data_IF_645217059057
#
_entry.id   IF_645217059057
#
_cell.length_a   1.000
_cell.length_b   1.000
_cell.length_c   1.000
_cell.angle_alpha   90.00
_cell.angle_beta   90.00
_cell.angle_gamma   90.00
#
_symmetry.space_group_name_H-M   'P 1'
#
loop_
_entity.id
_entity.type
_entity.pdbx_description
1 polymer ?
#
# COMPACT_ATOMS: atom_id res chain seq x y z
N UNK A 1 30.44 5.01 6.93
CA UNK A 1 28.96 6.92 6.23
C UNK A 1 28.71 5.42 4.68
N UNK A 2 27.57 4.65 4.96
CA UNK A 2 27.22 4.09 3.93
C UNK A 2 25.69 4.90 3.73
N UNK A 3 25.82 5.41 2.44
CA UNK A 3 24.42 5.92 1.91
C UNK A 3 23.75 4.95 1.34
N UNK A 4 22.52 4.84 1.47
CA UNK A 4 21.42 3.15 1.31
C UNK A 4 21.17 3.95 -0.44
N UNK A 5 21.79 2.93 -1.35
CA UNK A 5 21.68 2.97 -2.84
C UNK A 5 20.18 3.09 -3.20
N UNK A 6 19.50 4.24 -2.59
CA UNK A 6 18.35 4.18 -3.81
C UNK A 6 18.02 4.57 -4.54
N UNK A 7 18.65 3.63 -5.59
CA UNK A 7 18.58 3.92 -7.15
C UNK A 7 18.49 3.25 -8.36
N UNK A 8 18.02 3.36 -9.04
CA UNK A 8 17.64 2.96 -10.43
C UNK A 8 15.91 2.03 -10.66
N UNK A 9 14.83 2.71 -10.37
CA UNK A 9 13.69 2.06 -10.50
C UNK A 9 13.54 3.28 -11.34
N UNK A 10 12.81 3.37 -12.82
CA UNK A 10 12.69 3.89 -13.81
C UNK A 10 11.13 4.74 -13.25
N UNK A 11 11.39 6.36 -13.37
CA UNK A 11 9.64 6.84 -12.88
C UNK A 11 8.35 6.65 -13.62
N UNK A 12 7.83 6.59 -13.24
CA UNK A 12 6.05 6.76 -14.20
C UNK A 12 6.16 7.46 -15.15
N UNK A 13 6.71 8.82 -15.74
CA UNK A 13 6.59 9.55 -15.84
C UNK A 13 7.64 9.47 -16.95
N UNK A 14 8.83 8.66 -16.90
CA UNK A 14 9.88 8.17 -18.09
C UNK A 14 9.27 6.47 -18.29
N UNK A 15 8.31 6.03 -17.49
CA UNK A 15 7.59 4.80 -18.38
C UNK A 15 6.79 5.48 -19.86
N UNK A 16 5.80 6.35 -18.98
CA UNK A 16 4.90 7.10 -20.00
C UNK A 16 5.35 7.32 -21.46
N UNK A 17 6.77 8.36 -21.08
CA UNK A 17 6.98 8.82 -22.37
C UNK A 17 7.79 7.80 -23.10
N UNK A 18 8.29 6.90 -22.55
CA UNK A 18 9.09 5.74 -23.37
C UNK A 18 7.69 5.29 -24.29
N UNK A 19 7.13 4.74 -23.87
CA UNK A 19 5.91 4.05 -24.18
C UNK A 19 4.90 5.09 -25.37
N UNK A 20 5.33 6.45 -25.19
CA UNK A 20 4.68 7.18 -26.52
C UNK A 20 5.93 7.15 -27.72
N UNK A 21 6.83 6.86 -27.37
CA UNK A 21 7.85 6.50 -29.10
C UNK A 21 8.01 5.11 -29.31
N UNK A 22 7.11 4.46 -28.85
CA UNK A 22 6.85 2.86 -29.36
C UNK A 22 5.45 2.85 -29.94
N UNK A 23 5.48 3.11 -31.53
CA UNK A 23 4.34 2.60 -32.04
C UNK A 23 3.76 1.11 -31.91
N UNK A 24 4.76 0.09 -32.05
CA UNK A 24 4.17 -1.11 -32.89
C UNK A 24 4.13 -1.93 -31.30
N UNK A 25 2.66 -2.57 -31.60
CA UNK A 25 2.80 -3.53 -30.04
C UNK A 25 3.63 -4.36 -29.71
N UNK A 26 4.67 -5.28 -30.47
CA UNK A 26 5.79 -5.76 -30.26
C UNK A 26 7.15 -5.19 -29.13
N UNK A 27 7.31 -4.28 -29.82
CA UNK A 27 7.90 -3.40 -28.44
C UNK A 27 7.86 -3.03 -27.64
N UNK A 28 6.86 -2.70 -27.11
CA UNK A 28 5.59 -1.97 -26.02
C UNK A 28 5.65 -3.66 -25.16
N UNK A 29 5.52 -4.71 -25.50
CA UNK A 29 5.39 -5.69 -24.99
C UNK A 29 7.26 -6.27 -24.50
N UNK A 30 7.81 -5.91 -25.58
CA UNK A 30 9.46 -6.20 -25.16
C UNK A 30 9.77 -4.93 -23.83
N UNK A 31 9.17 -3.44 -24.05
CA UNK A 31 9.57 -2.80 -22.97
C UNK A 31 8.96 -3.09 -21.73
N UNK A 32 7.90 -3.68 -21.49
CA UNK A 32 7.46 -4.35 -20.45
C UNK A 32 8.17 -5.56 -19.71
N UNK A 33 8.73 -6.15 -20.41
CA UNK A 33 9.38 -7.31 -19.77
C UNK A 33 11.23 -6.85 -20.01
N UNK A 34 11.73 -5.99 -20.52
CA UNK A 34 12.58 -5.43 -19.69
C UNK A 34 12.91 -4.35 -18.52
N UNK A 35 11.29 -4.14 -18.15
CA UNK A 35 11.26 -3.20 -17.11
C UNK A 35 10.84 -4.24 -15.87
N UNK A 36 10.31 -5.67 -15.77
CA UNK A 36 10.70 -6.68 -15.35
C UNK A 36 11.57 -6.91 -14.90
N UNK A 37 12.94 -6.83 -15.57
CA UNK A 37 13.89 -7.46 -15.17
C UNK A 37 14.85 -6.68 -14.73
N UNK A 38 14.41 -4.99 -14.11
CA UNK A 38 15.04 -4.21 -13.87
C UNK A 38 14.69 -4.43 -12.12
N UNK A 39 13.52 -5.55 -11.57
CA UNK A 39 13.15 -5.28 -10.50
C UNK A 39 13.91 -6.32 -9.29
N UNK A 40 14.42 -5.51 -8.56
CA UNK A 40 14.96 -6.08 -7.15
C UNK A 40 14.65 -7.78 -7.02
N UNK A 41 15.69 -8.98 -6.88
CA UNK A 41 15.05 -10.22 -6.82
C UNK A 41 14.33 -10.45 -5.69
N UNK A 42 13.34 -10.86 -5.64
CA UNK A 42 12.79 -11.49 -4.65
C UNK A 42 13.61 -12.62 -3.84
N UNK A 43 14.03 -12.23 -2.44
CA UNK A 43 14.42 -13.26 -1.35
C UNK A 43 13.60 -14.38 -1.11
N UNK A 44 14.16 -15.70 -1.12
CA UNK A 44 13.42 -16.79 -1.45
C UNK A 44 12.64 -16.92 0.27
N UNK A 45 12.90 -15.87 1.15
CA UNK A 45 11.81 -15.96 2.50
C UNK A 45 10.92 -15.36 2.44
N UNK A 46 10.71 -14.05 1.18
CA UNK A 46 9.75 -13.71 0.96
C UNK A 46 8.60 -13.93 0.15
N UNK A 47 9.10 -15.25 -0.11
CA UNK A 47 8.24 -16.24 -0.93
C UNK A 47 7.20 -17.25 -0.38
N UNK A 48 6.38 -16.72 0.29
CA UNK A 48 5.64 -17.17 1.28
C UNK A 48 3.92 -17.09 0.60
N UNK A 49 3.64 -17.43 1.51
CA UNK A 49 1.51 -17.80 1.07
C UNK A 49 1.12 -15.80 1.40
N UNK A 50 2.11 -15.46 2.93
CA UNK A 50 1.48 -14.31 3.25
C UNK A 50 1.58 -13.26 1.97
N UNK A 51 2.49 -13.17 1.27
CA UNK A 51 3.00 -12.43 0.05
C UNK A 51 2.10 -12.86 -0.97
N UNK A 52 1.63 -13.54 -1.31
CA UNK A 52 0.90 -14.45 -2.24
C UNK A 52 -0.05 -13.59 -2.84
N UNK A 53 -0.18 -12.71 -4.37
CA UNK A 53 -1.30 -12.56 -4.43
C UNK A 53 -2.39 -13.47 -5.57
N UNK A 54 -3.66 -13.26 -4.83
CA UNK A 54 -4.82 -13.78 -5.36
C UNK A 54 -5.55 -13.86 -6.52
N UNK A 55 -5.61 -14.24 -7.19
CA UNK A 55 -6.50 -13.75 -9.13
C UNK A 55 -5.88 -14.03 -9.61
N UNK A 56 -4.00 -13.78 -9.53
CA UNK A 56 -3.76 -14.09 -11.02
C UNK A 56 -3.21 -15.62 -11.55
N UNK A 57 -3.17 -15.53 -12.69
CA UNK A 57 -3.02 -16.88 -13.43
C UNK A 57 -1.39 -17.44 -13.39
N UNK A 58 -0.88 -16.38 -13.52
CA UNK A 58 0.58 -17.00 -12.66
C UNK A 58 0.78 -16.61 -11.41
N UNK A 59 2.27 -17.26 -11.03
CA UNK A 59 2.47 -17.16 -9.36
C UNK A 59 3.02 -15.55 -9.20
N UNK A 60 2.47 -15.18 -8.20
CA UNK A 60 2.52 -13.38 -8.13
C UNK A 60 3.06 -13.46 -6.36
N UNK A 61 4.11 -12.90 -6.18
CA UNK A 61 4.25 -12.20 -4.61
C UNK A 61 4.84 -10.95 -4.70
N UNK A 62 4.05 -10.17 -3.82
CA UNK A 62 4.15 -9.10 -3.35
C UNK A 62 5.09 -8.64 -1.77
N UNK A 63 5.40 -8.46 -1.36
CA UNK A 63 6.17 -8.00 0.30
C UNK A 63 6.17 -6.34 0.20
N UNK A 64 5.66 -6.42 1.36
CA UNK A 64 5.37 -4.70 1.72
C UNK A 64 5.95 -4.06 2.94
N UNK A 65 6.51 -2.72 2.93
CA UNK A 65 7.10 -2.75 4.02
C UNK A 65 6.83 -1.27 4.23
N UNK A 66 6.44 -1.24 5.08
CA UNK A 66 5.62 -0.28 5.94
C UNK A 66 6.68 1.16 6.84
N UNK A 67 6.49 2.02 6.31
CA UNK A 67 7.79 3.42 6.81
C UNK A 67 6.31 4.19 7.69
N UNK A 68 6.65 4.50 9.39
CA UNK A 68 5.87 5.16 9.62
C UNK A 68 6.48 6.55 9.02
N UNK A 69 5.31 7.02 8.61
CA UNK A 69 6.30 8.84 8.16
C UNK A 69 5.01 10.10 9.54
N UNK A 70 5.34 9.75 10.58
CA UNK A 70 4.77 11.12 11.02
C UNK A 70 3.51 11.99 10.96
N UNK A 71 3.04 13.25 11.08
CA UNK A 71 1.90 13.40 10.92
C UNK A 71 1.18 13.18 9.26
N UNK A 72 2.26 12.83 8.38
CA UNK A 72 1.70 13.35 6.86
C UNK A 72 1.36 11.58 6.45
N UNK A 73 1.50 10.16 7.42
CA UNK A 73 0.87 9.15 7.39
C UNK A 73 1.71 8.17 6.64
N UNK A 74 1.45 6.82 6.13
CA UNK A 74 2.96 6.22 6.49
C UNK A 74 3.18 6.03 5.06
N UNK A 75 4.68 6.00 4.54
CA UNK A 75 4.90 5.58 3.22
C UNK A 75 5.24 4.37 2.89
N UNK A 76 4.81 3.33 1.91
CA UNK A 76 5.01 2.63 1.25
C UNK A 76 5.79 1.97 0.73
N UNK A 77 6.65 0.90 0.91
CA UNK A 77 7.63 0.29 -0.28
C UNK A 77 7.52 -0.92 -0.84
N UNK A 78 7.33 -1.64 -2.09
CA UNK A 78 6.99 -2.72 -1.84
C UNK A 78 8.34 -3.65 -3.15
N UNK A 79 8.20 -5.06 -3.03
CA UNK A 79 9.26 -5.93 -3.20
C UNK A 79 8.11 -6.71 -4.10
N UNK A 80 8.41 -7.88 -5.18
CA UNK A 80 7.36 -8.38 -5.45
C UNK A 80 8.16 -9.40 -6.78
N UNK A 81 7.97 -10.38 -7.43
CA UNK A 81 8.21 -10.78 -8.32
C UNK A 81 7.33 -12.05 -9.02
N UNK A 82 7.25 -12.42 -10.17
CA UNK A 82 6.27 -13.73 -10.94
C UNK A 82 7.18 -14.62 -11.63
N UNK A 83 6.61 -15.78 -11.45
CA UNK A 83 6.79 -16.87 -12.78
C UNK A 83 6.49 -16.13 -14.13
N UNK A 84 5.70 -15.47 -14.44
CA UNK A 84 5.84 -14.86 -15.73
C UNK A 84 6.30 -13.73 -15.90
N UNK A 85 7.46 -13.41 -16.89
CA UNK A 85 8.26 -12.27 -17.27
C UNK A 85 7.03 -10.67 -17.42
N UNK A 86 6.07 -11.05 -18.58
CA UNK A 86 5.25 -10.00 -18.71
C UNK A 86 4.61 -9.72 -17.34
N UNK A 87 4.27 -10.43 -16.45
CA UNK A 87 3.75 -10.13 -15.17
C UNK A 87 4.58 -9.15 -14.56
N UNK A 88 6.25 -9.67 -14.26
CA UNK A 88 6.99 -8.90 -13.53
C UNK A 88 7.09 -7.81 -14.06
N UNK A 89 7.22 -7.28 -15.32
CA UNK A 89 6.66 -6.09 -15.94
C UNK A 89 5.61 -5.19 -15.78
N UNK A 90 4.43 -5.89 -15.62
CA UNK A 90 3.44 -4.79 -14.73
C UNK A 90 3.76 -4.82 -13.06
N UNK A 91 4.43 -5.57 -12.71
CA UNK A 91 4.80 -5.73 -11.08
C UNK A 91 5.64 -4.13 -11.09
N UNK A 92 6.69 -4.11 -11.87
CA UNK A 92 7.69 -2.71 -12.22
C UNK A 92 6.89 -1.71 -12.39
N UNK A 93 6.24 -1.78 -13.37
CA UNK A 93 4.73 0.09 -13.49
C UNK A 93 4.44 -0.21 -12.43
N UNK A 94 4.12 -0.86 -11.81
CA UNK A 94 2.95 -0.69 -10.61
C UNK A 94 3.89 0.04 -9.37
N UNK A 95 5.06 -0.47 -9.34
CA UNK A 95 6.32 -0.38 -8.35
C UNK A 95 6.71 1.12 -8.94
N UNK A 96 7.08 1.43 -9.81
CA UNK A 96 6.92 3.14 -10.26
C UNK A 96 6.02 3.98 -10.15
N UNK A 97 4.67 3.24 -10.03
CA UNK A 97 3.39 4.57 -9.60
C UNK A 97 3.85 4.43 -8.18
N UNK A 98 3.62 3.12 -7.27
CA UNK A 98 2.94 3.47 -5.92
C UNK A 98 4.72 3.44 -4.61
N UNK A 99 5.27 2.68 -5.13
CA UNK A 99 6.71 2.25 -4.50
C UNK A 99 7.21 3.89 -3.44
N UNK A 100 7.22 4.11 -2.08
CA UNK A 100 7.58 5.51 -1.61
C UNK A 100 6.67 6.62 -1.91
N UNK A 101 5.40 6.07 -1.78
CA UNK A 101 4.14 6.64 -1.89
C UNK A 101 3.25 6.79 -0.63
N UNK A 102 2.53 7.53 0.19
CA UNK A 102 2.10 7.99 1.26
C UNK A 102 0.48 6.75 1.11
N UNK A 103 0.34 5.74 2.07
CA UNK A 103 -0.87 5.30 1.83
C UNK A 103 -2.05 5.88 1.38
N UNK A 104 -2.22 7.22 1.74
CA UNK A 104 -3.71 8.37 1.15
C UNK A 104 -3.45 8.52 -0.74
N UNK A 105 -1.82 8.94 -0.84
CA UNK A 105 -1.56 8.96 -2.23
C UNK A 105 -2.08 7.58 -3.17
N UNK A 106 -1.72 6.32 -2.45
CA UNK A 106 -1.51 5.16 -3.10
C UNK A 106 -3.24 4.86 -3.46
N UNK A 107 -3.97 5.19 -2.56
CA UNK A 107 -5.57 5.26 -2.06
C UNK A 107 -6.15 5.87 -3.51
N UNK A 108 -5.68 7.21 -3.00
CA UNK A 108 -5.73 8.21 -4.26
C UNK A 108 -5.97 8.19 -5.97
N UNK A 109 -4.83 7.36 -6.44
CA UNK A 109 -4.13 7.01 -7.38
C UNK A 109 -5.23 6.30 -8.37
N UNK A 110 -5.64 6.35 -9.50
CA UNK A 110 -6.37 5.53 -10.34
C UNK A 110 -5.43 5.08 -11.16
N UNK A 111 -5.49 3.76 -11.01
CA UNK A 111 -4.18 2.79 -11.62
C UNK A 111 -4.50 2.21 -12.70
N UNK A 112 -6.00 2.35 -13.28
CA UNK A 112 -6.64 1.87 -14.47
C UNK A 112 -6.55 2.41 -15.44
N UNK A 113 -6.71 4.32 -15.47
CA UNK A 113 -6.41 5.08 -15.90
C UNK A 113 -5.15 5.29 -16.61
N UNK A 114 -4.01 5.18 -15.95
CA UNK A 114 -2.90 4.72 -15.80
C UNK A 114 -2.67 3.17 -16.93
N UNK A 115 -2.74 2.63 -16.43
CA UNK A 115 -3.16 1.17 -16.95
C UNK A 115 -3.66 1.45 -18.71
N UNK A 116 -4.89 2.42 -18.71
CA UNK A 116 -5.37 2.28 -19.97
C UNK A 116 -4.73 3.52 -21.18
N UNK A 117 -3.95 4.57 -20.60
CA UNK A 117 -2.90 5.56 -21.20
C UNK A 117 -1.89 5.03 -21.72
N UNK A 118 -1.12 3.72 -21.41
CA UNK A 118 -0.08 3.01 -21.70
C UNK A 118 -0.66 2.08 -22.46
N UNK A 119 -1.94 1.88 -23.19
CA UNK A 119 -2.50 1.38 -23.97
C UNK A 119 -2.63 -0.10 -24.13
N UNK A 120 -1.91 -0.90 -22.55
CA UNK A 120 -1.84 -2.60 -22.20
C UNK A 120 -2.87 -3.05 -22.22
N UNK A 121 -4.25 -2.58 -21.87
CA UNK A 121 -5.30 -3.03 -21.63
C UNK A 121 -5.90 -3.62 -23.21
N UNK A 122 -5.68 -2.98 -24.20
CA UNK A 122 -6.53 -3.49 -25.36
C UNK A 122 -5.65 -4.73 -26.12
N UNK A 123 -4.00 -5.05 -25.40
CA UNK A 123 -3.66 -5.52 -26.44
C UNK A 123 -3.02 -7.15 -24.98
N UNK A 124 -3.41 -7.11 -23.83
CA UNK A 124 -2.93 -8.04 -23.30
C UNK A 124 -4.32 -9.26 -22.96
N UNK A 125 -4.36 -10.43 -22.38
CA UNK A 125 -5.04 -11.13 -22.57
C UNK A 125 -6.20 -10.42 -20.74
N UNK A 126 -7.52 -10.98 -21.19
CA UNK A 126 -8.52 -10.36 -20.38
C UNK A 126 -7.68 -11.08 -18.80
N UNK A 127 -7.14 -12.68 -18.94
CA UNK A 127 -6.44 -13.11 -17.99
C UNK A 127 -5.44 -12.59 -17.41
N UNK A 128 -4.56 -11.41 -18.06
CA UNK A 128 -3.59 -10.70 -17.59
C UNK A 128 -3.99 -9.25 -17.18
N UNK A 129 -4.82 -8.99 -17.81
CA UNK A 129 -5.68 -7.78 -17.58
C UNK A 129 -6.13 -7.92 -16.08
N UNK A 130 -6.88 -8.67 -15.63
CA UNK A 130 -7.09 -9.49 -14.30
C UNK A 130 -6.18 -9.09 -13.31
N UNK A 131 -5.13 -9.81 -13.53
CA UNK A 131 -3.86 -9.69 -12.78
C UNK A 131 -3.49 -8.64 -12.29
N UNK A 132 -3.19 -7.79 -13.18
CA UNK A 132 -2.94 -6.52 -12.96
C UNK A 132 -3.96 -5.78 -11.64
N UNK A 133 -5.32 -5.88 -11.91
CA UNK A 133 -6.15 -5.56 -11.08
C UNK A 133 -6.16 -6.20 -9.85
N UNK A 134 -5.67 -7.47 -9.65
CA UNK A 134 -5.54 -8.27 -8.37
C UNK A 134 -4.31 -8.15 -7.95
N UNK A 135 -3.61 -7.17 -8.68
CA UNK A 135 -2.55 -6.63 -7.50
C UNK A 135 -2.15 -5.20 -7.43
N UNK A 136 -3.53 -4.89 -7.90
CA UNK A 136 -3.69 -3.09 -7.51
C UNK A 136 -4.18 -3.24 -6.56
N UNK A 137 -5.53 -4.20 -6.32
CA UNK A 137 -6.11 -3.73 -5.00
C UNK A 137 -5.37 -4.55 -3.78
N UNK A 138 -4.58 -5.59 -4.12
CA UNK A 138 -3.95 -5.93 -3.27
C UNK A 138 -3.00 -4.91 -2.43
N UNK A 139 -2.03 -3.91 -3.18
CA UNK A 139 -1.43 -2.85 -2.92
C UNK A 139 -2.08 -1.77 -1.77
N UNK A 140 -3.44 -1.64 -2.45
CA UNK A 140 -4.90 -1.03 -1.95
C UNK A 140 -5.08 -1.40 -0.35
N UNK A 141 -5.73 -2.65 -0.40
CA UNK A 141 -5.67 -2.96 0.91
C UNK A 141 -4.29 -2.69 1.83
N UNK A 142 -3.04 -3.27 1.21
CA UNK A 142 -1.62 -2.81 2.49
C UNK A 142 -1.93 -1.23 2.92
N UNK A 143 -2.07 -0.45 1.71
CA UNK A 143 -2.11 0.75 2.20
C UNK A 143 -3.14 0.85 3.10
N UNK A 144 -4.48 0.80 2.94
CA UNK A 144 -5.82 0.34 4.00
C UNK A 144 -5.19 -0.15 5.74
N UNK A 145 -4.35 -1.16 5.62
CA UNK A 145 -3.93 -1.43 6.61
C UNK A 145 -3.27 -0.75 7.29
N UNK A 146 -2.10 0.12 6.79
CA UNK A 146 -1.26 0.62 7.15
C UNK A 146 -1.71 1.87 7.89
N UNK A 147 -2.59 2.40 7.24
CA UNK A 147 -3.70 4.01 7.76
C UNK A 147 -4.69 3.18 8.75
N UNK A 148 -5.32 2.07 9.13
CA UNK A 148 -5.38 1.49 10.28
C UNK A 148 -4.82 1.35 11.52
N UNK A 149 -3.70 0.76 11.17
CA UNK A 149 -2.45 0.68 12.06
C UNK A 149 -1.86 1.76 12.94
N UNK A 150 -1.56 2.77 11.74
CA UNK A 150 -1.21 3.74 12.53
C UNK A 150 -2.84 4.21 13.46
N UNK A 151 -3.91 4.38 12.97
CA UNK A 151 -5.11 4.95 13.83
C UNK A 151 -5.17 4.35 15.26
N UNK A 152 -4.96 2.87 15.13
CA UNK A 152 -5.28 2.28 16.45
C UNK A 152 -3.79 2.24 17.34
N UNK A 153 -2.43 2.37 16.73
CA UNK A 153 -1.97 2.85 17.59
C UNK A 153 -1.48 4.24 18.13
N UNK A 154 -1.86 5.20 17.87
CA UNK A 154 -2.28 6.77 18.46
C UNK A 154 -3.32 6.45 19.47
N UNK A 155 -4.42 5.82 18.92
CA UNK A 155 -5.63 5.26 19.82
C UNK A 155 -4.77 4.52 21.39
N UNK A 156 -3.95 3.32 21.20
CA UNK A 156 -3.25 3.32 21.80
C UNK A 156 -2.88 4.04 23.18
N UNK A 157 -1.69 4.74 22.23
CA UNK A 157 -0.87 5.61 22.98
C UNK A 157 -1.69 6.73 23.91
N UNK A 158 -2.87 7.33 22.91
CA UNK A 158 -3.68 8.09 23.83
C UNK A 158 -4.15 7.80 25.13
N UNK A 159 -4.56 6.46 25.41
CA UNK A 159 -5.48 5.63 26.03
C UNK A 159 -4.43 5.47 27.46
N UNK A 160 -3.20 5.11 27.13
CA UNK A 160 -2.70 5.24 27.96
C UNK A 160 -1.85 6.68 28.75
N UNK A 161 -2.07 7.91 28.35
CA UNK A 161 -1.68 8.83 28.58
C UNK A 161 -3.20 9.12 29.45
N UNK A 162 -4.18 8.81 29.27
CA UNK A 162 -5.82 9.36 29.79
C UNK A 162 -6.25 8.30 30.40
N UNK A 163 -6.29 8.13 31.53
CA UNK A 163 -6.96 7.03 32.75
C UNK A 163 -8.61 7.30 32.24
N UNK A 164 -9.04 6.02 32.73
CA UNK A 164 -10.86 6.19 32.99
C UNK A 164 -11.42 7.15 33.40
N UNK A 165 -11.04 7.67 34.87
CA UNK A 165 -11.74 8.93 35.45
C UNK A 165 -11.59 10.01 34.46
N UNK A 166 -10.65 10.30 33.81
CA UNK A 166 -10.27 11.88 32.81
C UNK A 166 -10.60 11.22 31.47
N UNK A 167 -10.98 10.40 31.35
CA UNK A 167 -11.33 10.03 29.05
C UNK A 167 -13.23 10.48 29.91
N UNK A 168 -13.53 10.09 30.56
CA UNK A 168 -15.24 10.32 31.44
C UNK A 168 -15.59 12.23 31.09
N UNK A 169 -14.38 13.11 31.67
CA UNK A 169 -14.41 14.60 31.57
C UNK A 169 -13.79 15.06 30.72
N UNK A 170 -13.41 14.60 29.66
CA UNK A 170 -12.78 14.87 28.02
C UNK A 170 -14.19 14.37 26.98
N UNK A 171 -14.95 13.29 27.15
CA UNK A 171 -15.73 12.96 26.36
C UNK A 171 -17.02 13.43 26.51
N UNK A 172 -17.10 14.48 27.53
CA UNK A 172 -18.98 15.15 27.87
C UNK A 172 -19.59 14.87 26.77
N UNK A 173 -20.75 15.44 27.35
CA UNK A 173 -22.28 14.95 26.44
C UNK A 173 -22.71 15.76 25.13
N UNK A 174 -21.34 16.35 24.18
CA UNK A 174 -21.22 17.02 23.58
C UNK A 174 -20.12 16.52 22.20
N UNK A 175 -20.56 16.22 20.97
CA UNK A 175 -19.73 15.46 19.93
C UNK A 175 -18.47 16.47 19.64
N UNK A 176 -18.12 17.54 20.64
CA UNK A 176 -16.84 18.09 20.32
C UNK A 176 -15.87 16.96 21.09
N UNK A 177 -14.92 16.55 20.26
CA UNK A 177 -13.97 15.91 21.00
C UNK A 177 -12.88 16.87 21.32
N UNK A 178 -11.86 17.15 22.10
CA UNK A 178 -11.10 18.41 22.67
C UNK A 178 -10.19 18.35 21.15
N UNK A 179 -9.45 19.51 21.18
CA UNK A 179 -8.43 19.68 20.27
C UNK A 179 -6.95 18.99 20.11
N UNK A 180 -6.67 18.59 21.77
CA UNK A 180 -5.64 17.27 21.49
C UNK A 180 -6.10 16.01 21.08
N UNK A 181 -7.27 15.79 21.17
CA UNK A 181 -7.71 14.11 20.59
C UNK A 181 -7.37 14.23 19.10
N UNK A 182 -7.75 15.40 18.05
CA UNK A 182 -7.48 15.65 16.81
C UNK A 182 -6.02 15.38 16.69
N UNK A 183 -5.29 16.43 17.27
CA UNK A 183 -3.63 16.38 17.44
C UNK A 183 -3.05 14.87 17.58
N UNK A 184 -3.52 14.04 18.71
CA UNK A 184 -3.10 12.62 18.89
C UNK A 184 -3.41 11.45 17.87
N UNK A 185 -4.54 11.87 17.53
CA UNK A 185 -4.72 10.20 16.77
C UNK A 185 -5.00 10.42 15.54
N UNK A 186 -4.61 12.03 14.22
CA UNK A 186 -4.34 12.31 13.19
C UNK A 186 -5.74 11.95 12.83
N UNK A 187 -6.29 12.54 11.70
CA UNK A 187 -7.50 12.36 10.73
C UNK A 187 -8.35 11.00 10.49
N UNK A 188 -8.75 10.85 11.93
CA UNK A 188 -9.58 9.78 12.10
C UNK A 188 -10.91 10.61 12.12
N UNK A 189 -12.03 9.76 11.41
CA UNK A 189 -13.24 10.89 11.94
C UNK A 189 -14.09 10.29 13.24
N UNK A 190 -15.07 11.39 13.36
CA UNK A 190 -15.96 11.50 14.62
C UNK A 190 -16.30 10.13 15.26
N UNK A 191 -16.54 9.07 14.52
CA UNK A 191 -16.75 7.97 15.14
C UNK A 191 -15.79 7.12 15.04
N UNK A 192 -14.28 7.06 14.93
CA UNK A 192 -13.84 6.27 14.97
C UNK A 192 -12.50 6.87 16.20
N UNK A 193 -12.53 8.27 16.50
CA UNK A 193 -12.71 8.83 17.53
C UNK A 193 -13.10 8.59 19.35
N UNK A 194 -14.41 8.05 19.07
CA UNK A 194 -15.06 7.74 19.66
C UNK A 194 -14.75 6.22 20.48
N UNK A 195 -14.83 5.20 19.46
CA UNK A 195 -14.80 4.04 19.24
C UNK A 195 -13.37 3.53 20.17
N UNK A 196 -12.13 4.65 19.74
CA UNK A 196 -11.10 4.52 20.43
C UNK A 196 -11.21 4.54 21.75
N UNK A 197 -11.71 5.73 22.51
CA UNK A 197 -12.58 6.53 23.68
C UNK A 197 -12.95 5.36 24.63
N UNK A 198 -14.18 4.74 23.36
CA UNK A 198 -15.05 3.41 24.42
C UNK A 198 -13.72 2.32 24.43
N UNK A 199 -13.17 2.54 24.14
CA UNK A 199 -12.01 1.08 23.98
C UNK A 199 -12.90 -0.19 23.11
N UNK A 200 -13.90 0.34 22.13
CA UNK A 200 -14.36 -0.90 21.49
C UNK A 200 -13.61 -1.47 20.19
N UNK A 201 -12.54 -0.24 19.44
CA UNK A 201 -11.64 -0.71 19.22
C UNK A 201 -10.53 -1.76 19.51
N UNK A 202 -10.15 -1.32 20.74
CA UNK A 202 -9.11 -2.11 21.13
C UNK A 202 -9.48 -3.25 21.62
N UNK A 203 -10.70 -3.60 22.44
CA UNK A 203 -11.13 -5.26 22.38
C UNK A 203 -11.71 -5.57 21.41
N UNK A 204 -12.49 -5.31 20.59
CA UNK A 204 -12.97 -5.98 18.89
C UNK A 204 -12.14 -6.76 18.47
N UNK A 205 -10.63 -5.93 18.19
CA UNK A 205 -9.40 -6.12 17.52
C UNK A 205 -8.25 -7.52 17.94
N UNK A 206 -8.14 -7.72 19.57
CA UNK A 206 -7.32 -8.95 19.85
C UNK A 206 -6.81 -9.97 19.03
N UNK A 207 -8.22 -10.16 18.18
CA UNK A 207 -7.72 -11.28 17.05
C UNK A 207 -7.09 -10.81 15.98
N UNK A 208 -6.83 -9.44 15.72
CA UNK A 208 -5.99 -8.90 14.28
C UNK A 208 -4.55 -8.48 14.62
N UNK A 209 -4.05 -8.38 15.53
CA UNK A 209 -2.56 -7.80 16.52
C UNK A 209 -2.31 -9.06 16.47
N UNK A 210 -1.92 -10.23 16.54
CA UNK A 210 -1.79 -11.12 17.50
C UNK A 210 -1.26 -12.30 16.23
N UNK A 211 -1.95 -12.00 15.12
CA UNK A 211 -1.24 -12.34 13.65
C UNK A 211 0.03 -12.03 13.02
N UNK A 212 -0.42 -10.26 12.97
CA UNK A 212 0.73 -9.33 12.51
C UNK A 212 1.91 -9.19 13.50
N UNK A 213 2.16 -10.13 14.06
CA UNK A 213 3.44 -9.38 14.36
C UNK A 213 4.46 -11.19 15.10
N UNK A 214 3.77 -12.04 14.43
CA UNK A 214 4.46 -13.48 14.52
C UNK A 214 4.51 -14.54 13.02
N UNK A 215 4.27 -13.58 12.20
CA UNK A 215 4.60 -14.23 10.92
C UNK A 215 6.35 -13.56 10.46
#
# INVERSE_FOLDING_TARGET
MTAASTDTLTTLDEIVDNFSLLEEWDDRYRYVIELGRTLNPLPERQRIDANKVQGCASQVWLATTVHPDGQSGPILTFIGDSDAHIVRGLIAILFAMFSGKRAGDILSTDAIAVFNRLGLREHLTPQRSNGFRSMVERIRMDARAALLARHLLGCFRWSRSNPPKERKRLLGPGDNLPGAFARVIGEGNARERRDCADQRLLASRRRFADDAVLG
#
